data_IF_461216633934
#
_entry.id   IF_461216633934
#
_cell.length_a   1.000
_cell.length_b   1.000
_cell.length_c   1.000
_cell.angle_alpha   90.00
_cell.angle_beta   90.00
_cell.angle_gamma   90.00
#
_symmetry.space_group_name_H-M   'P 1'
#
loop_
_entity.id
_entity.type
_entity.pdbx_description
1 polymer ?
#
# COMPACT_ATOMS: atom_id res chain seq x y z
N UNK A 1 3.14 -22.98 46.15
CA UNK A 1 3.19 -23.27 44.79
C UNK A 1 2.59 -21.61 44.57
N UNK A 2 2.96 -20.65 43.93
CA UNK A 2 2.79 -19.16 44.17
C UNK A 2 2.00 -19.12 42.92
N UNK A 3 0.70 -18.41 42.43
CA UNK A 3 0.25 -18.19 41.08
C UNK A 3 0.60 -16.85 40.87
N UNK A 4 1.27 -16.89 39.78
CA UNK A 4 1.76 -15.51 39.34
C UNK A 4 0.38 -14.68 38.32
N UNK A 5 0.12 -13.42 39.09
CA UNK A 5 -1.07 -12.72 38.37
C UNK A 5 -0.42 -12.18 37.15
N UNK A 6 -0.55 -13.30 35.94
CA UNK A 6 -1.33 -12.47 34.63
C UNK A 6 -0.67 -11.44 34.31
N UNK A 7 0.21 -11.19 33.53
CA UNK A 7 1.16 -10.18 32.39
C UNK A 7 0.60 -10.16 31.52
N UNK A 8 -0.82 -9.01 31.64
CA UNK A 8 -1.63 -8.90 30.35
C UNK A 8 -0.62 -7.71 29.47
N UNK A 9 0.03 -8.35 28.33
CA UNK A 9 0.75 -8.03 27.34
C UNK A 9 -0.41 -7.16 26.35
N UNK A 10 -0.22 -5.74 26.66
CA UNK A 10 -1.49 -4.87 25.42
C UNK A 10 -0.69 -5.05 24.05
N UNK A 11 -1.31 -6.11 23.68
CA UNK A 11 -1.00 -6.28 22.05
C UNK A 11 -1.69 -4.88 21.39
N UNK A 12 -0.54 -3.82 20.97
CA UNK A 12 -1.40 -3.13 19.80
C UNK A 12 -1.33 -3.79 18.40
N UNK A 13 -2.02 -3.94 18.03
CA UNK A 13 -2.17 -3.73 16.18
C UNK A 13 -1.13 -2.59 15.93
N UNK A 14 -0.24 -2.61 15.02
CA UNK A 14 1.06 -1.69 14.83
C UNK A 14 0.32 -0.65 13.45
N UNK A 15 1.09 0.16 13.58
CA UNK A 15 -0.01 1.47 13.19
C UNK A 15 0.55 1.67 11.49
N UNK A 16 1.01 0.46 11.02
CA UNK A 16 1.50 0.61 9.61
C UNK A 16 0.49 0.28 8.76
N UNK A 17 -0.75 0.08 8.99
CA UNK A 17 -1.95 -0.07 8.33
C UNK A 17 -3.12 1.60 8.89
N UNK A 18 -2.67 2.11 8.70
CA UNK A 18 -3.24 3.56 9.78
C UNK A 18 -3.49 4.08 8.76
N UNK A 19 -2.99 4.32 7.30
CA UNK A 19 -2.97 5.23 6.27
C UNK A 19 -3.86 4.51 5.18
N UNK A 20 -5.01 4.54 5.02
CA UNK A 20 -6.23 3.66 3.52
C UNK A 20 -6.24 5.06 2.89
N UNK A 21 -5.12 4.64 1.23
CA UNK A 21 -5.48 5.79 0.24
C UNK A 21 -6.12 4.63 -0.92
N UNK A 22 -6.86 5.62 -1.24
CA UNK A 22 -7.78 4.73 -2.38
C UNK A 22 -8.62 6.36 -3.29
N UNK A 23 -9.28 5.36 -4.34
CA UNK A 23 -10.36 6.33 -4.69
C UNK A 23 -9.61 7.44 -5.74
N UNK A 24 -10.15 8.71 -5.39
CA UNK A 24 -9.44 9.95 -6.32
C UNK A 24 -9.35 10.89 -5.19
N UNK A 25 -7.87 10.88 -5.17
CA UNK A 25 -7.27 12.10 -4.34
C UNK A 25 -7.76 11.92 -3.00
N UNK A 26 -7.96 10.93 -2.27
CA UNK A 26 -8.20 10.75 -0.73
C UNK A 26 -7.43 9.96 -0.40
N UNK A 27 -7.23 10.15 1.11
CA UNK A 27 -7.42 8.83 2.22
C UNK A 27 -7.93 8.77 3.33
N UNK A 28 -8.01 7.92 4.16
CA UNK A 28 -8.58 7.67 5.61
C UNK A 28 -7.19 7.43 6.43
N UNK A 29 -7.38 8.28 7.83
CA UNK A 29 -6.37 8.31 8.67
C UNK A 29 -6.99 7.55 9.78
N UNK A 30 -6.70 6.41 10.34
CA UNK A 30 -7.00 5.76 11.62
C UNK A 30 -6.54 5.62 12.66
N UNK A 31 -5.10 6.78 12.69
CA UNK A 31 -4.50 6.71 13.90
C UNK A 31 -5.24 7.18 15.54
N UNK A 32 -6.41 8.31 15.15
CA UNK A 32 -7.10 8.68 16.07
C UNK A 32 -8.10 7.67 16.88
N UNK A 33 -8.41 6.55 16.32
CA UNK A 33 -9.37 6.22 16.43
C UNK A 33 -10.82 6.10 15.83
N UNK A 34 -10.93 7.31 15.64
CA UNK A 34 -12.20 7.57 14.46
C UNK A 34 -11.23 7.88 13.04
N UNK A 35 -11.76 7.88 11.69
CA UNK A 35 -11.41 7.69 10.89
C UNK A 35 -11.45 9.64 10.29
N UNK A 36 -10.39 9.99 10.15
CA UNK A 36 -10.20 11.13 9.59
C UNK A 36 -9.81 11.19 7.97
N UNK A 37 -10.27 11.60 7.31
CA UNK A 37 -10.01 12.48 6.25
C UNK A 37 -8.86 13.10 5.38
N UNK A 38 -8.42 12.56 4.77
CA UNK A 38 -7.15 13.49 4.22
C UNK A 38 -6.97 13.85 2.51
N UNK A 39 -6.83 14.40 2.31
CA UNK A 39 -6.53 15.56 0.96
C UNK A 39 -5.22 15.61 -0.01
N UNK A 40 -4.97 15.21 -0.81
CA UNK A 40 -3.72 15.42 -1.68
C UNK A 40 -3.19 14.46 -2.17
N UNK A 41 -3.67 13.13 -2.22
CA UNK A 41 -3.05 11.59 -2.66
C UNK A 41 -3.03 12.11 -4.44
N UNK A 42 -2.18 11.41 -5.02
CA UNK A 42 -2.49 11.57 -6.24
C UNK A 42 -2.74 10.17 -7.00
N UNK A 43 -3.69 9.82 -6.43
CA UNK A 43 -4.54 8.13 -7.05
C UNK A 43 -5.67 8.52 -7.57
N UNK A 44 -5.83 7.88 -9.01
CA UNK A 44 -6.85 8.01 -9.93
C UNK A 44 -7.05 6.60 -9.96
N UNK A 45 -7.92 5.94 -9.51
CA UNK A 45 -8.07 4.42 -9.07
C UNK A 45 -9.46 4.49 -8.83
N UNK A 46 -10.56 3.65 -9.18
CA UNK A 46 -11.96 3.17 -9.04
C UNK A 46 -11.44 1.44 -7.71
N UNK A 47 -10.38 1.01 -7.70
CA UNK A 47 -10.13 -0.27 -7.31
C UNK A 47 -8.45 -0.70 -7.10
N UNK A 48 -8.11 -1.17 -5.71
CA UNK A 48 -6.84 -1.85 -7.02
C UNK A 48 -5.33 -0.97 -6.26
N UNK A 49 -5.48 -0.08 -5.20
CA UNK A 49 -5.20 0.98 -4.12
C UNK A 49 -4.16 -0.19 -2.80
N UNK A 50 -2.92 0.71 -2.67
CA UNK A 50 -2.15 0.31 -1.42
C UNK A 50 -1.33 0.91 -0.69
N UNK A 51 -1.71 1.15 0.40
CA UNK A 51 -0.64 2.23 1.33
C UNK A 51 -0.41 1.60 2.13
N UNK A 52 0.89 2.19 2.96
CA UNK A 52 1.46 1.65 3.84
C UNK A 52 2.32 3.03 5.01
N UNK A 53 2.05 2.47 6.30
CA UNK A 53 2.09 3.33 7.21
C UNK A 53 3.73 3.08 7.97
N UNK A 54 4.30 3.65 8.76
CA UNK A 54 5.46 2.86 9.56
C UNK A 54 4.58 3.19 10.90
N UNK A 55 5.46 2.33 11.99
CA UNK A 55 4.78 1.71 13.21
C UNK A 55 4.25 2.83 14.42
N UNK A 56 4.72 4.01 13.88
CA UNK A 56 4.06 5.59 14.52
C UNK A 56 2.85 6.02 13.22
N UNK A 57 2.41 5.34 12.62
CA UNK A 57 1.34 5.96 11.19
C UNK A 57 1.20 6.67 10.78
N UNK A 58 2.97 7.10 10.50
CA UNK A 58 3.02 7.97 9.54
C UNK A 58 3.27 7.60 8.07
N UNK A 59 2.67 8.00 7.00
CA UNK A 59 2.45 7.13 5.88
C UNK A 59 3.87 7.16 5.02
N UNK A 60 4.25 6.34 4.43
CA UNK A 60 5.67 5.71 4.19
C UNK A 60 5.38 6.38 2.48
N UNK A 61 4.11 5.46 1.51
CA UNK A 61 4.34 5.36 0.18
C UNK A 61 3.14 4.54 -0.14
N UNK A 62 1.84 4.72 -1.02
CA UNK A 62 1.23 4.61 -1.51
C UNK A 62 1.22 3.95 -3.06
N UNK A 63 0.39 3.32 -3.85
CA UNK A 63 0.30 2.92 -5.00
C UNK A 63 -0.95 2.35 -5.49
N UNK A 64 -1.10 2.22 -6.90
CA UNK A 64 -1.96 1.96 -8.08
C UNK A 64 -1.72 0.30 -8.24
N UNK A 65 0.02 0.02 -8.30
CA UNK A 65 -0.02 -1.05 -8.68
C UNK A 65 1.05 -0.72 -10.60
N UNK A 66 0.53 0.53 -10.86
CA UNK A 66 1.49 1.43 -12.27
C UNK A 66 1.92 2.42 -11.85
N UNK A 67 2.11 3.00 -10.65
CA UNK A 67 2.84 4.10 -9.77
C UNK A 67 3.14 4.03 -8.58
N UNK A 68 4.09 4.62 -7.94
CA UNK A 68 4.09 4.60 -6.31
C UNK A 68 4.51 5.76 -6.47
N UNK A 69 3.57 6.59 -5.16
CA UNK A 69 4.26 7.82 -4.77
C UNK A 69 4.67 7.70 -3.25
N UNK A 70 5.73 8.72 -2.96
CA UNK A 70 6.21 9.05 -1.40
C UNK A 70 5.50 9.55 -0.86
N UNK A 71 5.41 9.62 1.04
CA UNK A 71 4.43 10.46 1.98
C UNK A 71 4.59 11.89 1.25
N UNK A 72 5.53 12.59 1.04
CA UNK A 72 5.34 14.02 0.32
C UNK A 72 4.17 13.99 -0.77
N UNK A 73 3.52 12.85 -1.44
CA UNK A 73 2.96 12.63 -2.71
C UNK A 73 3.36 12.93 -3.88
N UNK A 74 4.79 12.74 -3.86
CA UNK A 74 5.87 12.89 -5.12
C UNK A 74 6.04 11.34 -5.42
N UNK A 75 6.08 11.19 -6.78
CA UNK A 75 6.77 9.60 -7.70
C UNK A 75 8.01 9.42 -6.93
N UNK A 76 7.93 8.32 -6.77
CA UNK A 76 9.02 7.69 -6.04
C UNK A 76 10.25 7.71 -7.42
N UNK A 77 11.36 7.77 -6.97
CA UNK A 77 12.40 7.07 -8.12
C UNK A 77 12.29 5.63 -8.83
N UNK A 78 11.68 5.28 -10.02
CA UNK A 78 11.25 4.15 -10.79
C UNK A 78 10.21 3.86 -9.76
N UNK A 79 9.32 4.40 -9.59
CA UNK A 79 8.10 4.29 -9.29
C UNK A 79 6.64 4.82 -10.24
N UNK A 80 7.43 4.39 -11.92
CA UNK A 80 6.16 4.36 -12.63
C UNK A 80 6.51 3.18 -13.72
N UNK A 81 6.12 2.97 -14.18
CA UNK A 81 6.45 1.85 -15.34
C UNK A 81 6.13 0.36 -14.78
N UNK A 82 5.54 0.73 -13.40
CA UNK A 82 4.70 -0.87 -12.99
C UNK A 82 4.08 -1.37 -13.93
N UNK A 83 4.24 -3.25 -13.97
CA UNK A 83 3.49 -3.40 -15.24
C UNK A 83 2.18 -4.18 -14.00
N UNK A 84 1.58 -3.38 -13.12
CA UNK A 84 0.46 -3.81 -12.42
C UNK A 84 -0.70 -3.65 -13.25
N UNK A 85 -1.87 -3.96 -12.93
CA UNK A 85 -3.29 -4.79 -13.75
C UNK A 85 -3.37 -2.69 -14.07
N UNK A 86 -3.91 -2.24 -14.61
CA UNK A 86 -4.54 -0.77 -15.60
C UNK A 86 -6.30 -1.18 -15.90
N UNK A 87 -7.00 -2.37 -15.31
CA UNK A 87 -8.26 -2.41 -15.80
C UNK A 87 -8.52 -2.75 -14.31
N UNK A 88 -9.83 -3.32 -14.42
CA UNK A 88 -10.79 -3.78 -12.73
C UNK A 88 -10.09 -4.89 -12.02
N UNK A 89 -9.59 -4.42 -10.93
CA UNK A 89 -9.25 -5.91 -10.01
C UNK A 89 -8.95 -5.58 -8.56
N UNK A 90 -9.98 -5.63 -7.48
CA UNK A 90 -10.25 -5.54 -6.28
C UNK A 90 -8.85 -5.57 -5.28
N UNK A 91 -8.14 -6.13 -6.34
CA UNK A 91 -6.92 -6.71 -5.40
C UNK A 91 -5.81 -6.94 -6.12
N UNK A 92 -5.32 -5.61 -7.31
CA UNK A 92 -4.40 -5.53 -7.85
C UNK A 92 -2.81 -5.32 -7.37
N UNK A 93 -2.78 -4.56 -6.21
CA UNK A 93 -1.57 -4.30 -5.39
C UNK A 93 -1.54 -4.42 -3.99
N UNK A 94 -0.68 -5.13 -3.72
CA UNK A 94 -0.18 -5.17 -2.09
C UNK A 94 1.16 -5.18 -1.40
N UNK A 95 1.20 -4.22 -0.66
CA UNK A 95 2.83 -3.83 -0.01
C UNK A 95 3.03 -4.72 1.55
N UNK A 96 3.89 -5.47 1.46
CA UNK A 96 4.69 -5.93 2.82
C UNK A 96 6.05 -5.88 3.14
N UNK A 97 6.15 -5.25 4.85
CA UNK A 97 7.38 -5.31 5.28
C UNK A 97 8.63 -6.48 4.82
N UNK A 98 9.58 -5.88 4.82
CA UNK A 98 10.78 -7.35 4.59
C UNK A 98 11.02 -7.87 5.93
N UNK A 99 10.37 -9.04 6.13
CA UNK A 99 10.92 -9.28 7.62
C UNK A 99 12.45 -8.77 8.15
N UNK A 100 12.55 -8.33 8.99
CA UNK A 100 14.41 -8.24 9.27
C UNK A 100 14.88 -7.00 8.80
N UNK A 101 14.16 -5.74 8.06
CA UNK A 101 14.57 -4.59 7.70
C UNK A 101 13.37 -3.94 8.04
N UNK A 102 14.05 -2.48 9.01
CA UNK A 102 12.87 -1.22 8.99
C UNK A 102 12.59 -0.55 7.62
N UNK A 103 13.48 -0.91 6.41
CA UNK A 103 13.66 0.53 5.56
C UNK A 103 13.19 -0.38 3.92
N UNK A 104 13.16 -1.26 4.34
CA UNK A 104 12.83 -2.59 2.87
C UNK A 104 11.05 -3.01 2.97
N UNK A 105 10.37 -2.96 1.45
CA UNK A 105 9.28 -3.25 1.58
C UNK A 105 9.17 -4.29 0.47
N UNK A 106 8.22 -4.95 0.20
CA UNK A 106 8.03 -5.35 -1.17
C UNK A 106 6.54 -5.07 -1.58
N UNK A 107 6.68 -4.54 -3.08
CA UNK A 107 5.01 -4.16 -3.49
C UNK A 107 4.66 -5.31 -5.04
N UNK A 108 4.12 -6.07 -4.21
CA UNK A 108 3.42 -7.10 -5.42
C UNK A 108 2.41 -6.38 -6.18
N UNK A 109 2.25 -7.02 -7.29
CA UNK A 109 1.59 -6.64 -8.18
C UNK A 109 0.77 -7.80 -9.23
N UNK A 110 -0.03 -7.57 -9.51
CA UNK A 110 -1.19 -8.66 -10.59
C UNK A 110 -0.71 -8.13 -11.94
N UNK A 111 -0.02 -8.82 -13.00
CA UNK A 111 0.05 -8.42 -14.69
C UNK A 111 -1.20 -8.43 -14.96
N UNK A 112 -1.19 -7.34 -15.72
CA UNK A 112 -2.40 -7.59 -16.71
C UNK A 112 -2.59 -8.66 -18.32
N UNK A 113 -3.28 -9.75 -17.75
CA UNK A 113 -3.33 -10.82 -18.46
C UNK A 113 -3.88 -10.63 -20.33
N UNK A 114 -4.11 -8.60 -20.23
CA UNK A 114 -4.59 -9.06 -21.89
C UNK A 114 -3.40 -7.86 -22.56
N UNK A 115 -2.33 -7.67 -21.93
CA UNK A 115 -0.73 -7.33 -22.84
C UNK A 115 -0.02 -8.59 -23.43
N UNK A 116 -0.72 -9.99 -23.62
CA UNK A 116 0.00 -10.07 -24.61
C UNK A 116 0.88 -9.58 -25.12
N UNK A 117 2.09 -9.35 -25.42
CA UNK A 117 3.06 -8.85 -26.50
C UNK A 117 2.91 -9.38 -27.77
N UNK A 118 1.66 -8.66 -28.49
CA UNK A 118 1.05 -9.28 -30.48
C UNK A 118 3.03 -9.06 -30.56
N UNK A 119 3.84 -9.22 -30.63
CA UNK A 119 4.83 -10.10 -31.61
C UNK A 119 4.52 -11.09 -32.07
N UNK A 120 3.52 -11.19 -33.49
CA UNK A 120 3.08 -11.81 -33.66
C UNK A 120 4.80 -11.85 -35.20
N UNK A 121 5.59 -12.93 -34.96
CA UNK A 121 6.03 -13.51 -36.11
C UNK A 121 5.22 -13.90 -36.62
N UNK A 122 5.04 -13.12 -38.02
CA UNK A 122 4.53 -13.52 -38.99
C UNK A 122 5.83 -13.80 -39.81
N UNK A 123 5.62 -14.88 -40.99
CA UNK A 123 7.33 -15.54 -41.38
C UNK A 123 8.58 -14.71 -42.38
#
# INVERSE_FOLDING_TARGET
MFIDPSFTLFVRAQAEDNIWAFGFNVALDLNSGAPVALSGFMISANEGTASIADSGGDLLFYSTGQQAWNKDHELMPNGTGILGHDGSGTQSVAISKYPGSDSLYYLFTLENSRKESLVKNVP
#
